data_IF_097744547376
#
_entry.id   IF_097744547376
#
_cell.length_a   1.000
_cell.length_b   1.000
_cell.length_c   1.000
_cell.angle_alpha   90.00
_cell.angle_beta   90.00
_cell.angle_gamma   90.00
#
_symmetry.space_group_name_H-M   'P 1'
#
loop_
_entity.id
_entity.type
_entity.pdbx_description
1 polymer ?
#
# COMPACT_ATOMS: atom_id res chain seq x y z
N UNK A 1 20.04 -37.41 13.50
CA UNK A 1 20.28 -36.70 12.53
C UNK A 1 20.87 -35.07 13.28
N UNK A 2 21.52 -34.38 14.10
CA UNK A 2 21.47 -33.66 14.45
C UNK A 2 22.47 -32.33 13.73
N UNK A 3 22.08 -31.39 13.01
CA UNK A 3 22.96 -30.29 12.74
C UNK A 3 22.92 -28.61 13.59
N UNK A 4 23.62 -28.72 14.41
CA UNK A 4 24.19 -27.44 15.18
C UNK A 4 24.39 -26.84 13.83
N UNK A 5 24.05 -25.61 13.37
CA UNK A 5 24.31 -24.27 13.16
C UNK A 5 24.59 -22.92 14.23
N UNK A 6 25.42 -22.94 15.12
CA UNK A 6 25.95 -22.05 15.81
C UNK A 6 27.14 -21.31 15.67
N UNK A 7 27.54 -20.67 14.64
CA UNK A 7 28.87 -20.13 14.85
C UNK A 7 28.82 -18.55 15.20
N UNK A 8 29.55 -17.96 16.52
CA UNK A 8 29.36 -16.91 16.90
C UNK A 8 29.99 -15.56 15.96
N UNK A 9 29.11 -14.44 16.22
CA UNK A 9 30.30 -13.25 15.58
C UNK A 9 31.04 -12.77 15.83
N UNK A 10 32.03 -12.86 14.52
CA UNK A 10 33.29 -12.77 14.87
C UNK A 10 33.54 -10.35 14.66
N UNK A 11 33.93 -9.73 15.68
CA UNK A 11 34.04 -8.47 15.88
C UNK A 11 35.28 -7.76 14.81
N UNK A 12 34.50 -6.66 14.60
CA UNK A 12 35.06 -5.51 13.58
C UNK A 12 36.01 -5.23 14.25
N UNK A 13 36.96 -5.51 13.83
CA UNK A 13 38.50 -4.81 14.12
C UNK A 13 39.71 -5.70 13.85
N UNK A 14 40.61 -5.68 12.40
CA UNK A 14 41.77 -6.15 12.22
C UNK A 14 41.95 -5.68 10.77
N UNK A 15 41.56 -5.06 9.98
CA UNK A 15 42.07 -5.07 8.10
C UNK A 15 42.81 -3.65 8.00
N UNK A 16 43.65 -3.39 8.39
CA UNK A 16 44.49 -2.43 7.93
C UNK A 16 45.71 -2.46 8.68
N UNK A 17 46.70 -3.30 8.11
CA UNK A 17 48.26 -2.97 7.69
C UNK A 17 48.91 -4.00 7.28
N UNK A 18 49.47 -3.58 6.63
CA UNK A 18 50.72 -4.82 5.67
C UNK A 18 50.31 -5.29 4.53
N UNK A 19 51.20 -4.74 3.50
CA UNK A 19 52.65 -4.97 3.40
C UNK A 19 52.97 -4.19 2.08
N UNK A 20 53.75 -2.72 2.19
CA UNK A 20 54.49 -1.94 1.29
C UNK A 20 55.46 -2.95 0.98
N UNK A 21 56.37 -3.03 0.07
CA UNK A 21 57.55 -3.63 -0.58
C UNK A 21 57.89 -4.34 -1.63
N UNK A 22 58.81 -4.22 -2.64
CA UNK A 22 59.95 -3.60 -3.38
C UNK A 22 60.01 -3.70 -4.64
N UNK A 23 60.38 -2.50 -5.11
CA UNK A 23 61.64 -2.85 -6.45
C UNK A 23 60.85 -3.24 -7.97
N UNK A 24 61.34 -1.75 -8.50
CA UNK A 24 62.28 -1.79 -9.67
C UNK A 24 62.01 -0.34 -10.15
N UNK A 25 63.64 0.55 -10.34
CA UNK A 25 64.07 1.81 -10.87
C UNK A 25 63.81 2.06 -12.00
N UNK A 26 63.79 3.24 -12.78
CA UNK A 26 63.89 4.08 -13.37
C UNK A 26 63.78 5.86 -13.58
N UNK A 27 64.56 6.40 -13.91
CA UNK A 27 65.24 7.34 -13.38
C UNK A 27 64.10 8.71 -14.25
N UNK A 28 64.28 9.52 -13.27
CA UNK A 28 64.54 11.02 -13.74
C UNK A 28 63.34 11.89 -14.79
N UNK A 29 63.20 12.99 -13.74
CA UNK A 29 62.23 14.25 -14.35
C UNK A 29 61.09 15.17 -13.17
N UNK A 30 61.90 15.99 -12.75
CA UNK A 30 61.58 17.46 -12.37
C UNK A 30 60.30 17.82 -12.88
N UNK A 31 58.86 17.57 -12.57
CA UNK A 31 57.87 18.17 -12.50
C UNK A 31 56.80 17.98 -11.50
N UNK A 32 57.71 18.81 -10.44
CA UNK A 32 56.53 19.54 -9.51
C UNK A 32 54.79 19.90 -9.82
N UNK A 33 54.74 18.90 -9.99
CA UNK A 33 52.76 19.30 -10.05
C UNK A 33 52.34 18.97 -8.86
N UNK A 34 51.91 20.30 -8.46
CA UNK A 34 50.88 20.81 -7.52
C UNK A 34 49.67 19.95 -7.50
N UNK A 35 49.77 18.89 -7.28
CA UNK A 35 48.40 18.13 -7.03
C UNK A 35 47.78 18.77 -5.45
N UNK A 36 47.04 20.13 -6.26
CA UNK A 36 46.42 20.26 -5.13
C UNK A 36 45.20 19.84 -4.36
N UNK A 37 44.99 19.15 -3.56
CA UNK A 37 44.10 18.08 -3.62
C UNK A 37 42.68 18.52 -3.69
N UNK A 38 42.19 18.00 -4.57
CA UNK A 38 40.78 17.93 -5.33
C UNK A 38 40.04 18.13 -4.17
N UNK A 39 39.55 19.11 -3.68
CA UNK A 39 38.06 19.14 -2.32
C UNK A 39 37.36 18.35 -2.84
N UNK A 40 37.18 17.41 -2.58
CA UNK A 40 35.73 16.24 -2.86
C UNK A 40 34.98 17.43 -2.71
N UNK A 41 34.24 17.25 -3.95
CA UNK A 41 32.59 17.42 -3.69
C UNK A 41 31.95 17.24 -2.51
N UNK A 42 31.95 18.37 -1.31
CA UNK A 42 30.72 18.09 -0.21
C UNK A 42 29.65 17.98 -0.48
N UNK A 43 28.94 16.47 -1.06
CA UNK A 43 27.94 15.95 -0.96
C UNK A 43 27.09 16.47 0.35
N UNK A 44 26.53 17.48 0.68
CA UNK A 44 25.67 18.17 1.89
C UNK A 44 24.96 17.03 2.02
N UNK A 45 25.48 15.78 3.01
CA UNK A 45 23.99 14.95 3.27
C UNK A 45 22.49 15.86 3.97
N UNK A 46 21.78 15.40 3.57
CA UNK A 46 20.23 15.95 3.82
C UNK A 46 20.21 16.53 5.23
N UNK A 47 19.44 17.32 5.47
CA UNK A 47 19.08 17.56 7.04
C UNK A 47 18.55 16.58 7.21
N UNK A 48 18.87 16.25 8.52
CA UNK A 48 18.46 15.70 9.12
C UNK A 48 17.88 15.71 10.85
N UNK A 49 16.81 14.76 11.54
CA UNK A 49 16.47 15.19 12.50
C UNK A 49 15.71 14.06 12.95
N UNK A 50 16.68 13.42 14.28
CA UNK A 50 16.00 12.01 14.92
C UNK A 50 14.47 12.13 15.09
N UNK A 51 14.38 10.72 14.51
CA UNK A 51 12.60 10.27 14.64
C UNK A 51 12.68 9.81 16.07
N UNK A 52 12.13 9.90 16.80
CA UNK A 52 11.55 8.82 17.77
C UNK A 52 9.95 7.86 17.52
N UNK A 53 10.42 6.87 16.98
CA UNK A 53 9.00 6.25 16.26
C UNK A 53 8.13 5.49 17.68
N UNK A 54 9.19 5.44 19.25
CA UNK A 54 8.23 4.99 20.28
C UNK A 54 7.19 6.26 20.79
N UNK A 55 7.65 7.10 20.40
CA UNK A 55 6.66 8.86 20.43
C UNK A 55 5.59 8.53 19.50
N UNK A 56 4.21 8.18 19.81
CA UNK A 56 2.74 8.49 19.27
C UNK A 56 2.97 9.24 17.84
N UNK A 57 3.35 10.36 18.64
CA UNK A 57 2.72 12.08 17.82
C UNK A 57 3.66 12.24 16.80
N UNK A 58 5.16 11.42 16.83
CA UNK A 58 5.92 11.47 15.77
C UNK A 58 5.81 10.53 15.07
N UNK A 59 5.83 9.17 15.50
CA UNK A 59 5.40 7.74 14.77
C UNK A 59 4.03 8.29 13.73
N UNK A 60 2.83 8.75 14.52
CA UNK A 60 1.99 9.17 13.51
C UNK A 60 2.33 10.38 12.46
N UNK A 61 3.04 11.40 12.77
CA UNK A 61 3.60 12.21 12.12
C UNK A 61 4.27 11.88 10.40
N UNK A 62 5.18 11.24 11.09
CA UNK A 62 5.92 9.90 10.48
C UNK A 62 5.75 9.01 9.32
N UNK A 63 4.54 8.57 9.57
CA UNK A 63 3.40 7.68 8.95
C UNK A 63 2.85 8.75 7.77
N UNK A 64 1.73 9.74 7.86
CA UNK A 64 1.40 10.84 7.89
C UNK A 64 1.88 10.99 6.25
N UNK A 65 3.90 11.29 6.80
CA UNK A 65 4.46 11.97 5.54
C UNK A 65 5.03 10.68 5.15
N UNK A 66 4.67 9.65 5.18
CA UNK A 66 5.11 8.98 3.94
C UNK A 66 3.98 8.05 3.45
N UNK A 67 2.80 8.37 3.76
CA UNK A 67 1.63 7.56 2.89
C UNK A 67 1.16 9.27 2.24
N UNK A 68 1.28 10.27 2.26
CA UNK A 68 0.26 11.42 1.77
C UNK A 68 1.56 12.72 2.09
N UNK A 69 1.43 13.76 2.57
CA UNK A 69 1.89 15.19 2.87
C UNK A 69 1.51 15.70 3.69
N UNK A 70 2.18 16.07 4.36
CA UNK A 70 1.75 16.86 5.33
C UNK A 70 1.08 18.65 5.56
N UNK A 71 1.32 18.91 3.86
CA UNK A 71 0.99 20.48 3.22
C UNK A 71 -0.60 19.84 2.83
N UNK A 72 -1.35 20.33 3.44
CA UNK A 72 -2.90 19.53 2.98
C UNK A 72 -3.25 20.29 1.99
N UNK A 73 -2.55 20.91 0.84
CA UNK A 73 -3.00 21.68 -0.20
C UNK A 73 -2.37 20.89 -1.21
N UNK A 74 -1.57 20.02 -0.85
CA UNK A 74 -0.44 18.70 -1.81
C UNK A 74 -1.48 17.16 -2.36
N UNK A 75 -2.59 17.23 -3.17
CA UNK A 75 -3.03 16.13 -3.20
C UNK A 75 -1.47 14.80 -3.48
N UNK A 76 -1.68 13.52 -2.75
CA UNK A 76 -0.35 12.80 -3.24
C UNK A 76 -1.16 11.54 -3.57
N UNK A 77 -0.57 11.62 -4.96
CA UNK A 77 -1.26 9.97 -5.80
C UNK A 77 -0.36 8.22 -5.54
N UNK A 78 -1.04 7.95 -5.96
CA UNK A 78 0.19 6.24 -5.36
C UNK A 78 -0.41 5.29 -6.84
N UNK A 79 0.27 4.06 -7.07
CA UNK A 79 -0.18 3.16 -7.65
C UNK A 79 0.07 2.26 -7.27
N UNK A 80 -0.71 1.17 -7.93
CA UNK A 80 -0.37 -0.37 -7.68
C UNK A 80 -0.52 -1.04 -8.36
N UNK A 81 -0.58 -2.40 -8.48
CA UNK A 81 -0.69 -3.47 -9.53
C UNK A 81 0.01 -4.58 -9.18
N UNK A 82 -0.31 -5.75 -9.45
CA UNK A 82 -0.34 -7.10 -9.59
C UNK A 82 -1.14 -7.96 -9.99
N UNK A 83 -1.31 -9.19 -9.17
CA UNK A 83 -1.87 -10.47 -10.02
C UNK A 83 -3.00 -11.08 -8.39
N UNK A 84 -4.29 -11.10 -8.76
CA UNK A 84 -5.13 -11.63 -7.82
C UNK A 84 -5.05 -13.10 -8.24
N UNK A 85 -5.04 -14.10 -6.77
CA UNK A 85 -5.14 -15.22 -7.30
C UNK A 85 -6.44 -15.73 -6.68
N UNK A 86 -6.79 -17.31 -6.49
CA UNK A 86 -7.75 -17.68 -6.36
C UNK A 86 -6.91 -18.92 -4.99
N UNK A 87 -7.36 -18.92 -3.89
CA UNK A 87 -7.27 -19.98 -2.86
C UNK A 87 -8.17 -20.73 -3.04
N UNK A 88 -9.26 -21.48 -3.48
CA UNK A 88 -9.92 -22.59 -3.20
C UNK A 88 -9.57 -23.86 -2.94
N UNK A 89 -8.59 -24.31 -2.59
CA UNK A 89 -8.94 -25.85 -2.67
C UNK A 89 -6.94 -25.58 -1.69
N UNK A 90 -6.88 -26.43 -0.72
CA UNK A 90 -5.79 -26.28 0.18
C UNK A 90 -4.62 -27.62 -0.35
N UNK A 91 -5.17 -28.61 -1.19
CA UNK A 91 -4.39 -29.51 -1.84
C UNK A 91 -3.80 -28.98 -3.32
N UNK A 92 -3.80 -27.66 -3.59
CA UNK A 92 -3.41 -27.30 -4.13
C UNK A 92 -2.56 -25.72 -4.51
N UNK A 93 -2.04 -25.41 -5.18
CA UNK A 93 -1.32 -24.28 -5.22
C UNK A 93 -2.20 -23.51 -6.01
N UNK A 94 -2.28 -21.65 -5.33
CA UNK A 94 -3.01 -20.49 -5.69
C UNK A 94 -3.11 -20.17 -6.92
N UNK A 95 -4.30 -20.67 -7.44
CA UNK A 95 -4.52 -20.25 -8.73
C UNK A 95 -4.44 -18.51 -9.51
N UNK A 96 -3.58 -18.36 -10.43
CA UNK A 96 -3.53 -17.19 -10.70
C UNK A 96 -5.07 -17.09 -11.64
N UNK A 97 -6.13 -15.82 -11.27
CA UNK A 97 -7.20 -15.54 -11.79
C UNK A 97 -7.21 -14.58 -13.11
N UNK A 98 -6.54 -13.13 -12.33
CA UNK A 98 -6.60 -11.57 -13.64
C UNK A 98 -5.34 -10.55 -12.81
N UNK A 99 -4.94 -10.32 -13.70
CA UNK A 99 -4.07 -9.25 -12.89
C UNK A 99 -4.93 -7.78 -12.14
N UNK A 100 -4.75 -6.86 -11.53
CA UNK A 100 -5.52 -6.02 -10.99
C UNK A 100 -4.26 -4.53 -11.30
N UNK A 101 -4.61 -3.40 -11.73
CA UNK A 101 -4.02 -2.61 -11.49
C UNK A 101 -5.11 -1.23 -10.84
N UNK A 102 -4.57 -0.26 -10.12
CA UNK A 102 -5.05 0.78 -9.85
C UNK A 102 -4.70 1.76 -9.60
N UNK A 103 -5.31 3.15 -8.85
CA UNK A 103 -4.68 3.90 -8.18
C UNK A 103 -4.89 4.73 -7.12
N UNK A 104 -4.71 5.73 -6.18
CA UNK A 104 -5.44 6.15 -5.46
C UNK A 104 -5.23 7.70 -5.28
N UNK A 105 -5.67 8.66 -4.80
CA UNK A 105 -5.06 10.22 -4.57
C UNK A 105 -5.99 10.11 -3.11
N UNK A 106 -4.72 10.76 -2.58
CA UNK A 106 -4.66 11.03 -0.74
C UNK A 106 -4.52 12.52 -0.20
N UNK A 107 -5.25 13.01 0.17
CA UNK A 107 -4.97 14.42 0.72
C UNK A 107 -5.18 14.33 2.59
N UNK A 108 -4.24 14.55 2.86
CA UNK A 108 -4.18 14.94 4.59
C UNK A 108 -4.40 16.11 5.28
N UNK A 109 -4.73 16.20 6.07
CA UNK A 109 -5.06 17.62 6.87
C UNK A 109 -5.23 17.78 8.37
N UNK A 110 -3.84 18.21 9.25
CA UNK A 110 -3.63 18.09 10.57
C UNK A 110 -4.77 19.01 11.29
N UNK A 111 -5.24 18.65 12.43
CA UNK A 111 -6.16 18.94 13.03
C UNK A 111 -5.20 19.70 14.26
N UNK A 112 -6.10 20.51 15.29
CA UNK A 112 -5.67 21.76 16.25
C UNK A 112 -4.88 20.86 17.42
N UNK A 113 -5.21 19.74 17.51
CA UNK A 113 -4.92 18.35 18.48
C UNK A 113 -3.81 17.46 18.33
N UNK A 114 -3.49 17.73 16.99
CA UNK A 114 -2.24 16.94 16.39
C UNK A 114 -2.96 15.46 15.66
N UNK A 115 -4.14 14.98 15.63
CA UNK A 115 -4.98 14.12 14.89
C UNK A 115 -4.92 14.38 13.11
N UNK A 116 -5.23 13.64 12.27
CA UNK A 116 -4.83 13.84 11.08
C UNK A 116 -6.21 13.15 10.47
N UNK A 117 -7.26 13.83 9.62
CA UNK A 117 -7.73 13.47 8.59
C UNK A 117 -7.08 13.48 7.47
N UNK A 118 -7.94 11.94 6.88
CA UNK A 118 -6.89 11.52 5.98
C UNK A 118 -8.36 11.36 4.43
N UNK A 119 -8.20 12.18 3.40
CA UNK A 119 -9.35 12.28 2.23
C UNK A 119 -8.54 10.78 1.35
N UNK A 120 -9.20 10.11 1.23
CA UNK A 120 -8.75 9.56 0.05
C UNK A 120 -9.87 8.78 -1.06
N UNK A 121 -10.11 8.67 -1.81
CA UNK A 121 -10.10 7.96 -3.39
C UNK A 121 -9.51 7.29 -4.18
N UNK A 122 -9.87 5.97 -4.37
CA UNK A 122 -9.20 5.23 -5.32
C UNK A 122 -9.99 4.08 -6.35
N UNK A 123 -9.40 4.00 -7.10
CA UNK A 123 -10.04 2.75 -7.96
C UNK A 123 -8.96 1.70 -8.84
N UNK A 124 -9.40 0.78 -9.23
CA UNK A 124 -8.87 -0.65 -9.88
C UNK A 124 -9.66 -1.29 -11.12
N UNK A 125 -9.07 -1.23 -12.27
CA UNK A 125 -9.00 -2.72 -13.04
C UNK A 125 -8.33 -3.73 -13.05
N UNK A 126 -9.02 -4.73 -13.58
CA UNK A 126 -9.03 -5.92 -13.82
C UNK A 126 -8.05 -6.32 -15.31
N UNK A 127 -7.08 -7.01 -15.78
CA UNK A 127 -6.61 -7.34 -16.90
C UNK A 127 -6.44 -8.68 -16.90
N UNK A 128 -6.54 -9.34 -18.21
CA UNK A 128 -6.37 -10.33 -18.69
C UNK A 128 -4.29 -11.00 -18.38
N UNK A 129 -4.36 -12.42 -18.22
CA UNK A 129 -2.68 -12.33 -17.27
C UNK A 129 -1.92 -12.62 -18.49
N UNK A 130 -2.62 -12.82 -19.40
CA UNK A 130 -1.88 -13.52 -21.01
C UNK A 130 -1.49 -12.19 -21.92
N UNK A 131 -2.57 -11.14 -21.98
CA UNK A 131 -2.74 -10.05 -23.04
C UNK A 131 -2.05 -8.66 -21.81
N UNK A 132 -2.42 -8.58 -20.62
CA UNK A 132 -1.79 -7.61 -19.65
C UNK A 132 -3.04 -6.31 -20.38
N UNK A 133 -4.09 -6.62 -21.10
CA UNK A 133 -5.48 -5.91 -21.40
C UNK A 133 -6.32 -5.68 -20.10
N UNK A 134 -6.72 -4.49 -19.64
CA UNK A 134 -8.30 -4.32 -19.26
C UNK A 134 -9.18 -5.10 -19.86
N UNK A 135 -10.23 -5.89 -19.04
CA UNK A 135 -11.16 -6.61 -19.29
C UNK A 135 -12.38 -6.38 -18.85
N UNK A 136 -13.40 -6.34 -19.17
CA UNK A 136 -14.84 -6.20 -18.87
C UNK A 136 -15.73 -7.66 -19.00
N UNK A 137 -15.20 -8.76 -19.34
CA UNK A 137 -15.87 -9.84 -19.18
C UNK A 137 -14.42 -10.82 -19.05
N UNK A 138 -14.76 -11.61 -18.14
CA UNK A 138 -14.12 -12.97 -17.47
C UNK A 138 -14.51 -14.11 -17.77
N UNK A 139 -13.93 -15.00 -18.01
CA UNK A 139 -14.65 -16.74 -17.41
C UNK A 139 -13.95 -17.15 -16.50
N UNK A 140 -15.20 -17.34 -15.32
CA UNK A 140 -14.77 -17.80 -14.46
C UNK A 140 -13.76 -19.53 -14.32
N UNK A 141 -12.55 -19.41 -13.97
CA UNK A 141 -11.68 -20.39 -13.56
C UNK A 141 -12.12 -21.84 -12.94
N UNK A 142 -13.59 -21.66 -12.37
CA UNK A 142 -13.89 -22.99 -11.43
C UNK A 142 -15.38 -22.82 -11.76
N UNK A 143 -16.64 -21.85 -11.84
CA UNK A 143 -17.63 -22.11 -12.20
C UNK A 143 -17.63 -22.50 -14.30
N UNK A 144 -16.86 -22.10 -14.80
CA UNK A 144 -16.66 -21.56 -16.26
C UNK A 144 -18.10 -20.17 -16.56
N UNK A 145 -18.71 -19.97 -15.83
CA UNK A 145 -19.34 -18.93 -15.94
C UNK A 145 -18.58 -17.68 -17.02
N UNK A 146 -18.91 -16.89 -17.78
CA UNK A 146 -18.91 -15.62 -18.25
C UNK A 146 -19.36 -14.68 -17.46
N UNK A 147 -18.59 -13.76 -16.21
CA UNK A 147 -18.73 -12.49 -15.67
C UNK A 147 -18.49 -11.54 -16.19
N UNK A 148 -19.20 -10.75 -15.87
CA UNK A 148 -19.38 -9.17 -16.23
C UNK A 148 -18.73 -8.90 -14.98
N UNK A 149 -17.40 -8.38 -15.58
CA UNK A 149 -16.06 -7.61 -14.20
C UNK A 149 -16.36 -6.07 -14.17
N UNK A 150 -16.81 -5.93 -12.53
CA UNK A 150 -16.85 -4.99 -11.89
C UNK A 150 -15.90 -4.60 -11.35
N UNK A 151 -15.07 -2.83 -11.61
CA UNK A 151 -14.18 -2.48 -11.27
C UNK A 151 -14.11 -2.12 -9.81
N UNK A 152 -12.96 -1.47 -9.04
CA UNK A 152 -13.05 -1.07 -7.71
C UNK A 152 -13.33 0.57 -8.25
N UNK A 153 -13.62 1.30 -7.74
CA UNK A 153 -14.06 2.86 -7.44
C UNK A 153 -14.45 3.35 -6.28
N UNK A 154 -14.22 3.37 -5.11
CA UNK A 154 -14.82 3.73 -4.01
C UNK A 154 -14.18 5.12 -3.68
N UNK A 155 -15.24 6.02 -3.63
CA UNK A 155 -15.60 7.64 -4.17
C UNK A 155 -15.01 8.53 -2.50
N UNK A 156 -14.97 7.67 -1.73
CA UNK A 156 -14.80 8.31 0.20
C UNK A 156 -14.28 6.92 0.84
N UNK A 157 -12.78 6.72 0.99
CA UNK A 157 -12.49 5.99 1.95
C UNK A 157 -11.47 6.80 3.12
N UNK A 158 -12.19 7.72 3.66
CA UNK A 158 -11.53 8.77 4.75
C UNK A 158 -11.38 7.60 5.82
N UNK A 159 -10.32 8.16 6.89
CA UNK A 159 -9.44 7.96 7.63
C UNK A 159 -9.27 9.18 8.94
N UNK A 160 -9.74 9.04 10.13
CA UNK A 160 -9.27 9.69 11.37
C UNK A 160 -8.11 9.22 11.89
N UNK A 161 -6.65 9.25 11.63
CA UNK A 161 -6.15 9.07 12.65
C UNK A 161 -5.54 9.76 13.64
N UNK A 162 -5.42 9.44 14.89
CA UNK A 162 -5.15 10.13 16.33
C UNK A 162 -4.41 9.62 17.25
N UNK A 163 -3.57 10.34 18.03
CA UNK A 163 -2.99 9.64 19.08
C UNK A 163 -3.74 9.22 20.54
N UNK A 164 -3.98 7.93 20.52
CA UNK A 164 -4.55 7.77 21.90
C UNK A 164 -3.81 7.35 22.77
N UNK A 165 -4.32 8.05 24.23
CA UNK A 165 -3.75 7.91 25.22
C UNK A 165 -3.75 6.35 26.16
N UNK A 166 -4.47 5.39 25.32
CA UNK A 166 -4.90 4.05 25.74
C UNK A 166 -3.68 3.11 24.66
N UNK A 167 -3.83 3.19 23.38
CA UNK A 167 -3.26 2.64 22.81
C UNK A 167 -1.96 2.65 22.04
N UNK A 168 -1.43 4.40 22.15
CA UNK A 168 -0.75 4.85 21.50
C UNK A 168 -0.95 5.67 19.80
N UNK A 169 -0.94 4.62 18.54
CA UNK A 169 -1.87 5.38 17.13
C UNK A 169 -3.25 4.62 17.69
N UNK A 170 -4.49 5.09 16.43
CA UNK A 170 -5.27 4.72 16.52
C UNK A 170 -6.03 5.60 15.33
N UNK A 171 -7.04 4.55 14.70
CA UNK A 171 -7.76 4.83 14.16
C UNK A 171 -9.27 5.32 14.73
N UNK A 172 -10.03 6.13 14.34
CA UNK A 172 -10.77 6.29 15.26
C UNK A 172 -11.88 5.91 13.77
N UNK A 173 -13.21 4.78 14.42
CA UNK A 173 -13.98 4.43 13.77
C UNK A 173 -15.34 4.75 14.02
N UNK A 174 -16.49 4.99 13.54
CA UNK A 174 -17.84 5.10 14.16
C UNK A 174 -18.55 3.75 13.61
N UNK A 175 -18.85 3.29 14.67
CA UNK A 175 -19.80 1.75 14.84
C UNK A 175 -21.44 1.84 15.20
N UNK A 176 -22.00 2.60 14.38
CA UNK A 176 -23.52 2.91 14.60
C UNK A 176 -23.78 3.67 15.62
N UNK A 177 -23.15 4.82 15.47
CA UNK A 177 -22.89 5.93 16.53
C UNK A 177 -21.98 6.07 17.77
N UNK A 178 -21.09 4.89 17.70
CA UNK A 178 -20.18 4.41 18.69
C UNK A 178 -19.09 4.77 18.21
N UNK A 179 -17.81 5.82 18.43
CA UNK A 179 -16.70 6.01 18.14
C UNK A 179 -15.99 5.31 19.02
N UNK A 180 -15.24 4.12 18.21
CA UNK A 180 -14.15 3.23 18.80
C UNK A 180 -12.79 3.68 18.45
N UNK A 181 -11.71 3.52 19.06
CA UNK A 181 -10.22 3.72 18.89
C UNK A 181 -9.59 2.77 18.78
N UNK A 182 -9.49 2.21 17.14
CA UNK A 182 -9.60 0.79 17.00
C UNK A 182 -7.43 1.33 16.92
N UNK A 183 -6.65 0.32 17.58
CA UNK A 183 -5.27 0.18 17.83
C UNK A 183 -4.74 0.17 16.49
N UNK A 184 -3.92 0.75 16.38
CA UNK A 184 -3.18 1.08 14.73
C UNK A 184 -1.65 1.13 14.39
N UNK A 185 -0.84 0.31 14.71
CA UNK A 185 0.59 -0.30 15.15
C UNK A 185 1.81 -0.02 13.34
N UNK A 186 1.71 1.09 13.50
CA UNK A 186 2.44 1.53 12.35
C UNK A 186 4.08 0.99 12.02
N UNK A 187 4.22 0.16 12.99
CA UNK A 187 5.61 -0.95 12.71
C UNK A 187 6.52 -0.28 11.77
N UNK A 188 7.69 0.16 12.76
CA UNK A 188 9.04 0.95 12.24
C UNK A 188 10.23 -0.23 12.31
N UNK A 189 10.45 -0.51 11.43
CA UNK A 189 11.88 -1.35 11.37
C UNK A 189 13.23 -0.41 10.36
N UNK A 190 14.33 0.20 11.16
CA UNK A 190 15.41 0.95 10.18
C UNK A 190 16.98 0.25 9.60
N UNK A 191 17.13 0.21 9.03
CA UNK A 191 18.02 -0.76 8.09
C UNK A 191 19.22 0.36 7.14
N UNK A 192 20.32 0.67 7.82
CA UNK A 192 21.12 1.82 7.46
C UNK A 192 20.34 3.40 6.92
N UNK A 193 20.15 3.68 5.44
CA UNK A 193 18.76 4.39 4.71
C UNK A 193 17.61 3.71 4.61
N UNK A 194 17.33 2.75 4.78
CA UNK A 194 16.27 2.06 4.55
C UNK A 194 14.98 2.15 5.79
N UNK A 195 13.61 3.04 5.70
CA UNK A 195 13.23 2.74 6.83
C UNK A 195 12.11 1.87 6.03
N UNK A 196 11.70 0.82 7.14
CA UNK A 196 10.59 -0.21 6.62
C UNK A 196 9.12 0.05 7.58
N UNK A 197 7.74 0.63 6.76
CA UNK A 197 6.85 0.55 7.71
C UNK A 197 5.95 -0.50 7.31
N UNK A 198 4.98 -0.95 8.34
CA UNK A 198 3.66 -1.76 7.53
C UNK A 198 2.35 -0.72 8.57
N UNK A 199 1.49 -1.10 7.99
CA UNK A 199 0.10 -1.04 8.26
C UNK A 199 -0.33 -1.94 7.75
N UNK A 200 -1.64 -2.73 8.84
CA UNK A 200 -2.28 -3.65 8.48
C UNK A 200 -4.16 -3.59 9.07
N UNK A 201 -4.92 -3.63 8.43
CA UNK A 201 -6.11 -3.91 8.51
C UNK A 201 -6.80 -5.32 8.82
N UNK A 202 -7.31 -5.47 9.68
CA UNK A 202 -7.97 -6.65 9.73
C UNK A 202 -9.46 -6.61 10.53
N UNK A 203 -10.59 -6.66 9.76
CA UNK A 203 -11.96 -6.62 9.67
C UNK A 203 -12.77 -7.64 9.40
N UNK A 204 -14.07 -7.85 10.22
CA UNK A 204 -14.48 -8.86 10.29
C UNK A 204 -16.39 -7.84 10.42
N UNK A 205 -16.92 -7.89 9.78
CA UNK A 205 -18.51 -7.08 9.72
C UNK A 205 -19.58 -7.72 8.96
N UNK A 206 -20.73 -7.43 9.10
CA UNK A 206 -21.92 -7.89 8.86
C UNK A 206 -21.98 -7.49 7.19
N UNK A 207 -22.25 -8.35 6.52
CA UNK A 207 -22.03 -8.54 4.81
C UNK A 207 -23.40 -7.91 4.22
N UNK A 208 -23.36 -6.56 3.83
CA UNK A 208 -24.08 -5.71 3.27
C UNK A 208 -25.29 -7.44 2.18
N UNK A 209 -24.35 -7.50 1.57
CA UNK A 209 -24.63 -8.48 0.15
C UNK A 209 -24.63 -10.07 1.08
N UNK A 210 -26.42 -9.65 1.65
CA UNK A 210 -27.10 -11.06 2.35
C UNK A 210 -27.35 -12.40 1.11
N UNK A 211 -26.77 -13.46 2.22
CA UNK A 211 -26.89 -14.66 1.28
C UNK A 211 -28.26 -14.95 0.25
N UNK A 212 -29.51 -14.62 1.46
CA UNK A 212 -30.70 -14.42 1.07
C UNK A 212 -31.20 -13.67 -0.27
N UNK A 213 -30.43 -12.49 0.11
CA UNK A 213 -30.83 -11.67 -1.37
C UNK A 213 -29.90 -12.00 -2.36
N UNK A 214 -28.58 -12.29 -2.09
CA UNK A 214 -27.54 -12.57 -2.89
C UNK A 214 -26.94 -13.92 -3.18
N UNK A 215 -27.78 -14.76 -3.23
CA UNK A 215 -27.75 -16.06 -3.47
C UNK A 215 -26.16 -17.04 -4.26
N UNK A 216 -25.92 -15.72 -4.90
CA UNK A 216 -24.65 -15.89 -6.02
C UNK A 216 -23.59 -15.40 -5.39
N UNK A 217 -23.62 -14.31 -5.86
CA UNK A 217 -22.76 -12.82 -5.13
C UNK A 217 -22.19 -12.86 -3.92
N UNK A 218 -22.85 -13.27 -2.64
CA UNK A 218 -23.07 -13.36 -1.25
C UNK A 218 -21.96 -14.38 -0.63
N UNK A 219 -20.54 -13.75 -0.19
CA UNK A 219 -19.20 -15.01 0.08
C UNK A 219 -20.13 -15.29 1.32
N UNK A 220 -21.16 -14.60 2.21
CA UNK A 220 -21.88 -15.77 3.98
C UNK A 220 -21.92 -14.26 4.01
N UNK A 221 -22.28 -14.13 5.64
CA UNK A 221 -23.29 -12.87 6.49
C UNK A 221 -22.28 -12.03 6.95
N UNK A 222 -20.86 -12.80 6.99
CA UNK A 222 -19.85 -12.09 7.37
C UNK A 222 -18.90 -11.49 6.43
N UNK A 223 -18.80 -10.26 5.94
CA UNK A 223 -17.37 -10.00 5.40
C UNK A 223 -15.95 -10.17 5.63
N UNK A 224 -15.24 -11.03 5.67
CA UNK A 224 -13.59 -10.77 6.62
C UNK A 224 -12.65 -10.29 5.46
N UNK A 225 -11.63 -9.04 5.93
CA UNK A 225 -11.02 -8.72 5.13
C UNK A 225 -9.67 -8.38 5.73
N UNK A 226 -8.29 -8.20 4.84
CA UNK A 226 -6.95 -8.18 5.67
C UNK A 226 -6.80 -7.22 4.36
N UNK A 227 -6.40 -5.93 4.98
CA UNK A 227 -5.30 -5.25 3.77
C UNK A 227 -3.99 -5.15 4.83
N UNK A 228 -2.92 -5.65 4.11
CA UNK A 228 -1.64 -5.61 4.22
C UNK A 228 -0.79 -5.03 3.47
N UNK A 229 -0.14 -4.13 3.88
CA UNK A 229 0.40 -2.93 4.03
C UNK A 229 2.34 -3.10 4.12
N UNK A 230 3.32 -3.39 3.22
CA UNK A 230 4.38 -2.63 3.58
C UNK A 230 5.39 -2.13 2.27
N UNK A 231 6.30 -1.32 3.48
CA UNK A 231 6.55 -0.25 2.80
C UNK A 231 8.24 0.06 2.91
N UNK A 232 8.85 0.57 1.81
CA UNK A 232 10.47 0.81 2.28
C UNK A 232 10.05 1.89 1.55
N UNK A 233 11.02 2.88 2.39
CA UNK A 233 11.03 4.18 2.38
C UNK A 233 12.54 4.83 2.84
N UNK A 234 12.65 6.18 2.16
CA UNK A 234 14.27 7.04 2.34
C UNK A 234 14.20 7.20 3.71
N UNK A 235 15.12 6.86 4.55
CA UNK A 235 14.93 7.05 5.99
C UNK A 235 15.37 7.98 6.27
N UNK A 236 16.28 8.95 5.35
CA UNK A 236 16.70 10.61 5.44
C UNK A 236 15.68 11.33 5.45
N UNK A 237 14.80 11.25 3.65
CA UNK A 237 13.66 12.11 3.81
C UNK A 237 12.70 11.75 4.78
N UNK A 238 12.32 10.68 5.54
CA UNK A 238 11.41 10.89 6.60
C UNK A 238 11.90 11.74 7.53
N UNK A 239 13.13 11.49 7.98
CA UNK A 239 13.47 12.51 8.92
C UNK A 239 14.34 13.95 8.54
N UNK A 240 13.87 14.46 7.67
CA UNK A 240 14.10 15.88 6.95
C UNK A 240 13.21 17.00 6.87
N UNK A 241 13.49 17.61 8.63
CA UNK A 241 12.02 18.40 8.89
C UNK A 241 11.32 19.25 7.51
N UNK A 242 12.40 19.35 6.84
CA UNK A 242 12.31 20.26 5.57
C UNK A 242 11.00 19.88 4.06
N UNK A 243 11.33 18.39 4.13
CA UNK A 243 10.53 17.95 3.38
C UNK A 243 8.82 17.61 4.39
N UNK A 244 8.38 17.94 3.48
CA UNK A 244 6.41 16.94 3.76
C UNK A 244 5.95 16.39 3.65
N UNK A 245 6.90 15.33 2.81
CA UNK A 245 6.57 14.41 2.33
C UNK A 245 7.80 13.50 2.09
N UNK A 246 7.88 11.80 2.21
CA UNK A 246 8.92 10.95 1.78
C UNK A 246 8.41 10.04 0.54
N UNK A 247 9.23 10.08 -0.22
CA UNK A 247 9.12 8.69 -1.09
C UNK A 247 8.90 6.94 -0.39
N UNK A 248 8.09 6.50 -1.31
CA UNK A 248 8.09 4.87 -1.29
C UNK A 248 7.87 3.98 -2.11
N UNK A 249 8.49 2.83 -2.20
CA UNK A 249 8.09 1.68 -2.67
C UNK A 249 7.68 0.52 -1.69
N UNK A 250 6.87 -0.27 -2.12
CA UNK A 250 6.07 -1.50 -1.18
C UNK A 250 5.50 -2.28 -2.28
N UNK A 251 4.42 -2.99 -1.39
CA UNK A 251 3.62 -4.16 -1.47
C UNK A 251 2.36 -3.84 -0.85
N UNK A 252 1.08 -3.90 -1.67
CA UNK A 252 -0.12 -4.43 -0.80
C UNK A 252 -0.94 -5.57 -1.18
N UNK A 253 -1.13 -6.17 -0.44
CA UNK A 253 -1.62 -7.51 -0.16
C UNK A 253 -3.13 -7.52 0.27
N UNK A 254 -3.56 -8.24 -0.47
CA UNK A 254 -5.45 -8.26 -0.04
C UNK A 254 -5.72 -9.51 -0.15
N UNK A 255 -6.16 -10.16 1.65
CA UNK A 255 -7.16 -11.56 1.70
C UNK A 255 -8.43 -10.60 1.73
N UNK A 256 -9.06 -11.96 1.07
CA UNK A 256 -10.51 -11.33 1.11
C UNK A 256 -11.52 -12.18 0.45
N UNK A 257 -13.03 -11.98 0.64
CA UNK A 257 -13.48 -13.32 -0.29
C UNK A 257 -13.49 -13.51 -1.74
N UNK A 258 -14.56 -14.10 -2.29
CA UNK A 258 -14.79 -14.16 -3.91
C UNK A 258 -15.30 -12.74 -3.67
N UNK A 259 -14.91 -11.87 -4.99
CA UNK A 259 -15.25 -10.12 -5.16
C UNK A 259 -17.20 -11.03 -5.53
N UNK A 260 -18.03 -10.01 -5.56
CA UNK A 260 -19.19 -9.98 -5.90
C UNK A 260 -19.63 -10.68 -7.61
N UNK A 261 -18.61 -9.62 -8.65
CA UNK A 261 -19.38 -10.26 -9.64
C UNK A 261 -18.03 -11.29 -10.37
N UNK A 262 -17.94 -12.31 -9.86
CA UNK A 262 -17.34 -13.30 -9.68
C UNK A 262 -18.21 -14.79 -9.69
N UNK A 263 -19.30 -14.47 -8.79
CA UNK A 263 -20.29 -15.61 -9.13
C UNK A 263 -20.31 -16.48 -8.39
N UNK A 264 -19.02 -16.86 -7.27
CA UNK A 264 -18.84 -17.89 -6.18
C UNK A 264 -19.93 -18.39 -5.03
N UNK A 265 -20.51 -16.90 -4.69
CA UNK A 265 -21.56 -17.29 -3.98
C UNK A 265 -20.63 -17.85 -2.70
N UNK A 266 -21.14 -18.87 -1.30
CA UNK A 266 -20.46 -19.41 -0.61
C UNK A 266 -20.01 -20.57 -1.02
N UNK A 267 -19.17 -20.59 -1.83
CA UNK A 267 -18.19 -21.52 -2.23
C UNK A 267 -17.25 -21.01 -1.65
N UNK A 268 -16.35 -22.33 -1.31
CA UNK A 268 -15.17 -22.16 0.12
C UNK A 268 -14.00 -21.99 -0.59
N UNK A 269 -13.53 -20.37 0.35
CA UNK A 269 -11.99 -20.03 -0.82
C UNK A 269 -12.05 -18.88 -0.08
N UNK A 270 -10.93 -18.13 -0.88
CA UNK A 270 -10.91 -16.28 -0.88
C UNK A 270 -9.77 -16.26 -1.61
N UNK A 271 -9.61 -14.56 -1.81
CA UNK A 271 -8.44 -14.47 -2.91
C UNK A 271 -7.39 -13.84 -2.14
N UNK A 272 -6.38 -13.96 -2.91
CA UNK A 272 -5.00 -13.19 -2.57
C UNK A 272 -4.59 -12.24 -4.06
N UNK A 273 -4.62 -11.34 -3.64
CA UNK A 273 -4.05 -10.02 -4.25
C UNK A 273 -2.60 -9.95 -3.63
N UNK A 274 -2.14 -10.42 -4.69
CA UNK A 274 -0.84 -9.57 -4.29
C UNK A 274 0.11 -8.65 -5.63
N UNK A 275 0.51 -7.66 -4.91
CA UNK A 275 0.33 -6.48 -5.13
C UNK A 275 1.75 -6.05 -4.92
N UNK A 276 2.37 -4.51 -6.03
CA UNK A 276 3.36 -4.03 -5.93
C UNK A 276 2.78 -2.87 -5.59
N UNK A 277 3.23 -1.46 -4.81
CA UNK A 277 3.02 -0.04 -5.02
C UNK A 277 4.36 0.41 -4.78
N UNK A 278 3.46 2.00 -4.97
CA UNK A 278 4.64 2.98 -5.15
C UNK A 278 3.76 4.27 -4.98
N UNK A 279 4.32 5.39 -4.14
CA UNK A 279 3.82 6.95 -4.32
C UNK A 279 4.21 7.57 -5.57
N UNK A 280 3.61 8.43 -6.11
CA UNK A 280 3.59 8.89 -7.26
C UNK A 280 3.88 10.42 -6.49
N UNK A 281 5.12 11.40 -7.54
CA UNK A 281 5.04 12.53 -7.53
C UNK A 281 3.61 13.36 -8.13
N UNK A 282 3.56 12.78 -9.38
CA UNK A 282 2.23 13.47 -9.71
C UNK A 282 0.95 12.32 -10.51
N UNK A 283 -0.13 12.73 -10.69
CA UNK A 283 -1.16 11.79 -11.43
C UNK A 283 -0.53 11.15 -12.86
N UNK A 284 0.21 12.09 -13.18
CA UNK A 284 0.56 12.45 -14.47
C UNK A 284 2.06 10.91 -14.75
N UNK A 285 2.32 10.34 -13.67
CA UNK A 285 3.13 8.83 -13.50
C UNK A 285 2.09 7.87 -13.37
N UNK A 286 0.91 7.97 -13.23
CA UNK A 286 0.16 6.92 -13.85
C UNK A 286 0.39 6.10 -15.12
N UNK A 287 0.56 4.89 -15.61
CA UNK A 287 1.03 4.06 -16.67
C UNK A 287 -0.38 4.60 -17.73
N UNK A 288 -0.46 4.83 -18.69
CA UNK A 288 -1.12 5.56 -19.93
C UNK A 288 -2.86 4.50 -20.42
N UNK A 289 -2.14 3.42 -20.05
CA UNK A 289 -3.29 2.56 -20.33
C UNK A 289 -4.46 2.74 -19.42
N UNK A 290 -3.92 2.91 -18.37
CA UNK A 290 -4.62 3.20 -16.52
C UNK A 290 -5.30 4.22 -16.57
N UNK A 291 -4.44 5.37 -16.82
CA UNK A 291 -5.21 6.71 -17.42
C UNK A 291 -6.33 6.50 -18.40
N UNK A 292 -5.72 6.38 -19.51
CA UNK A 292 -7.11 6.38 -20.76
C UNK A 292 -8.52 5.60 -20.45
N UNK A 293 -8.20 4.59 -19.57
CA UNK A 293 -9.25 3.92 -19.07
C UNK A 293 -10.09 4.32 -18.19
N UNK A 294 -9.49 5.08 -17.42
CA UNK A 294 -9.74 5.97 -15.99
C UNK A 294 -10.41 7.56 -16.43
N UNK A 295 -9.73 7.85 -17.06
CA UNK A 295 -10.60 9.23 -18.08
C UNK A 295 -11.95 9.16 -18.85
N UNK A 296 -11.97 7.64 -19.20
CA UNK A 296 -13.07 7.51 -20.09
C UNK A 296 -14.49 6.98 -19.31
N UNK A 297 -14.28 6.10 -17.50
CA UNK A 297 -15.18 5.83 -17.35
C UNK A 297 -15.32 6.58 -15.54
N UNK A 298 -14.26 6.92 -15.36
CA UNK A 298 -14.38 7.50 -13.71
C UNK A 298 -13.50 8.76 -13.58
N UNK A 299 -13.52 9.77 -14.70
CA UNK A 299 -12.87 10.75 -14.72
C UNK A 299 -12.44 11.86 -13.13
N UNK A 300 -13.41 11.24 -12.27
CA UNK A 300 -13.28 12.17 -10.95
C UNK A 300 -12.60 11.27 -10.18
N UNK A 301 -11.69 10.40 -10.69
CA UNK A 301 -11.02 9.84 -9.67
C UNK A 301 -9.56 10.32 -9.36
N UNK A 302 -9.33 11.10 -10.24
CA UNK A 302 -7.79 12.17 -10.20
C UNK A 302 -7.55 12.81 -9.44
N UNK A 303 -8.25 13.21 -8.50
CA UNK A 303 -8.60 14.09 -6.83
C UNK A 303 -8.81 13.69 -5.88
N UNK A 304 -8.45 13.58 -4.90
CA UNK A 304 -8.76 13.37 -3.44
C UNK A 304 -9.94 14.00 -3.63
N UNK A 305 -10.62 13.53 -2.61
CA UNK A 305 -11.62 13.71 -2.01
C UNK A 305 -11.92 15.31 -1.34
N UNK A 306 -13.03 16.11 -1.67
CA UNK A 306 -13.35 17.33 -1.29
C UNK A 306 -13.35 17.19 -0.07
N UNK A 307 -13.24 18.38 1.00
CA UNK A 307 -12.98 18.33 2.34
C UNK A 307 -15.04 18.61 2.88
N UNK A 308 -15.87 18.65 2.09
CA UNK A 308 -17.15 18.38 2.53
C UNK A 308 -17.60 17.41 2.23
N UNK A 309 -16.69 16.16 1.92
CA UNK A 309 -17.06 14.44 2.22
C UNK A 309 -16.79 14.45 3.78
N UNK A 310 -15.91 14.74 4.42
CA UNK A 310 -16.06 14.35 5.33
C UNK A 310 -17.08 14.14 6.23
N UNK A 311 -17.06 12.96 6.78
CA UNK A 311 -18.24 12.62 8.16
C UNK A 311 -19.68 11.74 6.83
N UNK A 312 -18.85 11.75 5.83
CA UNK A 312 -19.35 10.88 4.55
C UNK A 312 -19.72 9.03 5.13
N UNK A 313 -20.12 8.15 4.70
CA UNK A 313 -20.30 6.93 4.86
C UNK A 313 -18.85 6.46 4.02
N UNK A 314 -18.16 5.58 4.25
CA UNK A 314 -16.90 5.36 3.48
C UNK A 314 -17.33 4.24 2.54
N UNK A 315 -16.91 4.36 1.28
CA UNK A 315 -17.38 3.46 0.22
C UNK A 315 -16.23 2.11 0.69
N UNK A 316 -16.96 0.91 0.30
CA UNK A 316 -16.00 -0.38 -0.10
C UNK A 316 -16.41 -0.95 -1.17
N UNK A 317 -16.08 -2.14 -1.67
CA UNK A 317 -16.19 -2.60 -3.28
C UNK A 317 -17.31 -3.14 -2.91
N UNK A 318 -17.62 -3.73 -2.09
CA UNK A 318 -19.05 -4.38 -1.48
C UNK A 318 -20.09 -3.62 -1.50
N UNK A 319 -20.00 -2.49 -0.59
CA UNK A 319 -21.19 -1.57 -0.98
C UNK A 319 -21.46 -0.69 -2.25
N UNK A 320 -20.07 -0.15 -2.60
CA UNK A 320 -20.40 0.01 -4.24
C UNK A 320 -21.03 -1.40 -5.46
N UNK A 321 -21.11 -2.09 -5.04
CA UNK A 321 -21.43 -3.20 -5.95
C UNK A 321 -22.87 -3.50 -5.68
N UNK A 322 -23.62 -3.00 -4.33
CA UNK A 322 -24.72 -3.41 -3.59
C UNK A 322 -25.14 -2.60 -4.37
N UNK A 323 -25.03 -1.24 -4.34
CA UNK A 323 -25.84 0.15 -5.10
C UNK A 323 -25.94 0.30 -6.44
N UNK A 324 -24.91 -0.59 -7.48
CA UNK A 324 -25.14 -0.36 -8.84
C UNK A 324 -25.41 -2.04 -9.33
N UNK A 325 -25.98 -2.72 -8.61
CA UNK A 325 -26.22 -3.96 -9.46
C UNK A 325 -27.24 -4.23 -8.46
N UNK A 326 -28.19 -5.08 -9.53
CA UNK A 326 -29.15 -6.34 -9.04
C UNK A 326 -28.76 -7.78 -8.41
N UNK A 327 -29.48 -8.30 -8.03
CA UNK A 327 -29.32 -9.67 -7.48
C UNK A 327 -29.10 -10.78 -8.57
N UNK A 328 -28.42 -11.54 -8.72
CA UNK A 328 -28.69 -12.88 -9.77
C UNK A 328 -29.69 -14.11 -9.22
N UNK A 329 -30.27 -14.55 -10.45
CA UNK A 329 -31.61 -15.35 -9.44
C UNK A 329 -30.34 -16.61 -9.36
N UNK A 330 -31.07 -17.46 -8.38
CA UNK A 330 -30.00 -18.56 -7.94
C UNK A 330 -30.23 -19.77 -9.54
N UNK A 331 -28.56 -20.50 -9.42
CA UNK A 331 -28.71 -21.19 -10.76
C UNK A 331 -30.08 -22.48 -10.70
N UNK A 332 -30.34 -22.84 -11.65
CA UNK A 332 -31.61 -23.79 -11.93
C UNK A 332 -30.69 -25.04 -11.13
N UNK A 333 -30.78 -25.66 -10.60
CA UNK A 333 -30.90 -27.20 -9.96
C UNK A 333 -30.54 -28.25 -11.19
#
# INVERSE_FOLDING_TARGET
>A
MNNNWMTKPRNRREALQSALGVGSLAAGGLLASACAPASDPQVNEPKREPVDFTDPAQSLRSFIKLIGNLDPKVETPSWFGGTVFGDARRDRALKPLFGVQGFGVLRTEQEADGSFRIFNRECAFYTDLKTGKFIDQWKNAYTKEMCDVKPIHNMTVNAHLIVSKKVGTAIEMDFDGTVMEVPLPLGWQNFDDKLFSTFEVHTAFPNLLKPEDWPRESAGRVLRMSEIFQRVASFAEVENPDLTSADYSGCWTRVGPWLPWMRQGQTPGNLLFRTFMTKLSSIDQIPADLKAITEERLPEFFIAPPPESWGTENDSSFSVYAKENEPLPPLEQ
#
